data_IF_224445446738
#
_entry.id   IF_224445446738
#
_cell.length_a   1.000
_cell.length_b   1.000
_cell.length_c   1.000
_cell.angle_alpha   90.00
_cell.angle_beta   90.00
_cell.angle_gamma   90.00
#
_symmetry.space_group_name_H-M   'P 1'
#
loop_
_entity.id
_entity.type
_entity.pdbx_description
1 polymer ?
#
# COMPACT_ATOMS: atom_id res chain seq x y z
N UNK A 1 -14.39 3.95 -7.20
CA UNK A 1 -13.65 2.96 -8.23
C UNK A 1 -12.51 3.24 -7.45
N UNK A 2 -11.72 2.39 -6.22
CA UNK A 2 -10.72 2.65 -5.55
C UNK A 2 -9.28 2.25 -6.87
N UNK A 3 -9.04 2.96 -7.23
CA UNK A 3 -7.16 2.88 -8.30
C UNK A 3 -6.74 2.56 -6.95
N UNK A 4 -6.68 1.20 -6.71
CA UNK A 4 -5.26 0.60 -6.19
C UNK A 4 -3.87 0.61 -6.60
N UNK A 5 -3.24 1.62 -6.38
CA UNK A 5 -1.67 1.72 -7.02
C UNK A 5 -1.24 -0.55 -7.27
N UNK A 6 -1.42 -0.89 -8.20
CA UNK A 6 -1.00 -2.07 -8.35
C UNK A 6 0.21 -2.63 -9.43
N UNK A 7 0.83 -2.81 -9.17
CA UNK A 7 2.20 -3.32 -9.99
C UNK A 7 1.92 -4.84 -10.75
N UNK A 8 1.91 -4.39 -12.11
CA UNK A 8 1.49 -5.57 -12.62
C UNK A 8 3.07 -6.58 -13.41
N UNK A 9 3.64 -7.36 -12.71
CA UNK A 9 4.68 -8.04 -13.58
C UNK A 9 4.09 -9.38 -14.57
N UNK A 10 4.79 -9.10 -15.41
CA UNK A 10 4.46 -10.34 -17.01
C UNK A 10 5.32 -11.20 -16.40
N UNK A 11 5.13 -12.16 -16.65
CA UNK A 11 6.54 -13.66 -16.80
C UNK A 11 5.85 -14.30 -17.59
N UNK A 12 6.76 -15.17 -18.13
CA UNK A 12 6.64 -16.14 -19.33
C UNK A 12 6.94 -17.71 -18.47
N UNK A 13 5.78 -18.15 -18.88
CA UNK A 13 5.75 -19.29 -18.00
C UNK A 13 5.89 -20.81 -19.37
N UNK A 14 6.22 -20.76 -20.43
CA UNK A 14 6.53 -21.06 -21.62
C UNK A 14 7.63 -22.29 -21.58
N UNK A 15 9.06 -22.40 -20.50
CA UNK A 15 9.58 -22.87 -19.92
C UNK A 15 8.99 -24.06 -18.60
N UNK A 16 7.96 -23.92 -18.35
CA UNK A 16 7.36 -24.73 -17.04
C UNK A 16 6.53 -26.04 -17.88
N UNK A 17 6.35 -26.88 -17.32
CA UNK A 17 5.82 -28.53 -17.60
C UNK A 17 4.47 -28.22 -17.62
N UNK A 18 3.44 -28.61 -18.15
CA UNK A 18 2.59 -28.79 -17.98
C UNK A 18 1.47 -28.93 -16.84
N UNK A 19 2.45 -30.24 -15.31
CA UNK A 19 2.36 -30.02 -14.44
C UNK A 19 2.32 -28.78 -13.30
N UNK A 20 3.39 -27.89 -13.65
CA UNK A 20 4.02 -26.90 -13.28
C UNK A 20 3.41 -25.92 -13.54
N UNK A 21 2.74 -25.50 -14.62
CA UNK A 21 1.67 -24.47 -15.07
C UNK A 21 0.23 -24.95 -14.45
N UNK A 22 -0.04 -26.16 -14.01
CA UNK A 22 -1.34 -25.91 -13.43
C UNK A 22 -1.06 -26.13 -12.40
N UNK A 23 0.10 -26.34 -11.46
CA UNK A 23 0.21 -25.73 -9.97
C UNK A 23 -0.48 -24.42 -9.70
N UNK A 24 1.01 -23.72 -10.35
CA UNK A 24 1.05 -22.20 -10.28
C UNK A 24 -0.35 -21.73 -10.77
N UNK A 25 -0.90 -21.76 -11.56
CA UNK A 25 -2.28 -21.40 -11.90
C UNK A 25 -3.15 -21.41 -11.08
N UNK A 26 -3.42 -22.40 -10.28
CA UNK A 26 -4.35 -22.97 -9.02
C UNK A 26 -3.75 -21.95 -7.70
N UNK A 27 -2.49 -21.92 -7.79
CA UNK A 27 -2.24 -21.35 -6.81
C UNK A 27 -2.10 -19.51 -6.94
N UNK A 28 -1.86 -19.01 -7.83
CA UNK A 28 -1.71 -17.75 -7.94
C UNK A 28 -3.11 -17.05 -8.30
N UNK A 29 -4.35 -17.73 -9.11
CA UNK A 29 -5.29 -17.17 -9.60
C UNK A 29 -6.65 -17.35 -8.80
N UNK A 30 -7.35 -16.24 -8.51
CA UNK A 30 -8.23 -16.00 -8.04
C UNK A 30 -8.05 -15.76 -6.53
N UNK A 31 -6.84 -15.61 -5.88
CA UNK A 31 -6.46 -15.64 -4.70
C UNK A 31 -5.57 -14.48 -4.24
N UNK A 32 -5.96 -13.71 -3.04
CA UNK A 32 -5.87 -12.71 -2.58
C UNK A 32 -4.69 -13.07 -1.37
N UNK A 33 -3.13 -12.63 -1.80
CA UNK A 33 -2.25 -12.72 -1.40
C UNK A 33 -1.97 -11.68 -0.07
N UNK A 34 -2.19 -12.68 1.06
CA UNK A 34 -1.36 -11.67 2.24
C UNK A 34 0.00 -10.89 2.39
N UNK A 35 0.05 -9.57 2.40
CA UNK A 35 1.18 -8.89 2.25
C UNK A 35 2.29 -8.79 3.14
N UNK A 36 3.10 -9.73 3.10
CA UNK A 36 4.01 -9.81 3.91
C UNK A 36 5.02 -8.57 4.40
N UNK A 37 6.12 -8.18 5.06
CA UNK A 37 6.48 -7.11 4.91
C UNK A 37 7.92 -8.05 4.16
N UNK A 38 8.42 -9.51 4.32
CA UNK A 38 9.10 -9.17 3.28
C UNK A 38 8.77 -9.10 1.64
N UNK A 39 7.94 -9.49 1.12
CA UNK A 39 7.31 -9.18 0.05
C UNK A 39 7.22 -8.24 -0.47
N UNK A 40 6.97 -7.15 0.00
CA UNK A 40 7.23 -5.76 -0.10
C UNK A 40 8.18 -5.40 -0.04
N UNK A 41 9.21 -5.71 1.11
CA UNK A 41 11.00 -5.34 0.62
C UNK A 41 11.62 -5.72 -0.67
N UNK A 42 11.02 -6.92 -1.14
CA UNK A 42 11.41 -7.53 -2.26
C UNK A 42 10.95 -6.78 -3.35
N UNK A 43 9.67 -6.36 -3.03
CA UNK A 43 8.71 -5.87 -4.22
C UNK A 43 9.87 -3.83 -4.66
N UNK A 44 9.96 -4.14 -3.67
CA UNK A 44 10.60 -2.35 -3.40
C UNK A 44 12.12 -2.13 -4.08
N UNK A 45 12.80 -3.39 -3.48
CA UNK A 45 14.11 -3.57 -4.73
C UNK A 45 14.11 -3.68 -5.60
N UNK A 46 13.04 -4.63 -6.09
CA UNK A 46 12.53 -5.22 -7.17
C UNK A 46 12.33 -3.93 -8.22
N UNK A 47 11.70 -2.87 -8.02
CA UNK A 47 11.62 -1.42 -8.27
C UNK A 47 12.44 -0.63 -8.79
N UNK A 48 13.27 -0.66 -7.29
CA UNK A 48 14.46 0.17 -7.21
C UNK A 48 15.71 -0.57 -8.63
N UNK A 49 15.64 -1.77 -7.98
CA UNK A 49 17.29 -2.27 -9.29
C UNK A 49 16.53 -2.16 -10.49
N UNK A 50 15.39 -2.10 -11.23
CA UNK A 50 14.83 -2.21 -12.52
C UNK A 50 15.35 -1.01 -13.32
N UNK A 51 15.61 0.26 -12.03
CA UNK A 51 15.97 1.19 -12.68
C UNK A 51 17.03 1.65 -12.75
N UNK A 52 18.48 0.88 -12.01
CA UNK A 52 19.61 1.28 -12.48
C UNK A 52 20.62 0.91 -13.31
N UNK A 53 20.23 -0.45 -14.76
CA UNK A 53 20.37 -0.14 -15.60
C UNK A 53 22.08 -1.44 -15.58
N UNK A 54 22.44 -1.80 -14.37
CA UNK A 54 23.75 -2.69 -13.70
C UNK A 54 23.81 -3.59 -15.02
N UNK A 55 25.22 -4.13 -14.84
CA UNK A 55 24.91 -5.37 -15.74
C UNK A 55 24.27 -6.63 -14.86
N UNK A 56 24.14 -7.90 -15.47
CA UNK A 56 23.10 -8.83 -14.87
C UNK A 56 21.93 -8.31 -14.19
N UNK A 57 21.05 -7.09 -14.42
CA UNK A 57 20.32 -6.97 -14.03
C UNK A 57 19.23 -8.47 -13.86
N UNK A 58 19.15 -8.49 -15.31
CA UNK A 58 17.84 -9.62 -15.73
C UNK A 58 17.92 -10.64 -14.88
N UNK A 59 19.32 -11.37 -14.66
CA UNK A 59 19.31 -12.31 -13.44
C UNK A 59 18.48 -12.03 -11.91
N UNK A 60 19.06 -10.93 -11.41
CA UNK A 60 18.76 -10.46 -10.29
C UNK A 60 17.29 -10.28 -10.00
N UNK A 61 17.03 -9.43 -11.34
CA UNK A 61 15.34 -9.46 -11.56
C UNK A 61 14.69 -10.80 -11.70
N UNK A 62 15.08 -11.81 -11.99
CA UNK A 62 14.82 -13.00 -11.88
C UNK A 62 14.77 -13.48 -10.54
N UNK A 63 15.73 -13.42 -9.42
CA UNK A 63 15.87 -14.12 -8.59
C UNK A 63 14.65 -13.33 -7.77
N UNK A 64 15.21 -12.12 -7.84
CA UNK A 64 13.67 -11.43 -6.68
C UNK A 64 12.50 -12.00 -6.97
N UNK A 65 11.98 -11.84 -8.07
CA UNK A 65 10.58 -12.47 -8.90
C UNK A 65 10.17 -13.97 -8.17
N UNK A 66 11.55 -14.95 -8.73
CA UNK A 66 11.67 -15.91 -7.90
C UNK A 66 11.23 -16.33 -6.58
N UNK A 67 12.00 -15.92 -5.65
CA UNK A 67 12.12 -15.56 -4.12
C UNK A 67 10.70 -14.80 -3.90
N UNK A 68 9.89 -13.67 -3.98
CA UNK A 68 8.70 -13.56 -4.15
C UNK A 68 7.53 -14.09 -4.47
N UNK A 69 7.53 -14.87 -5.32
CA UNK A 69 6.32 -15.72 -5.91
C UNK A 69 6.51 -17.01 -4.75
N UNK A 70 8.17 -17.29 -4.75
CA UNK A 70 7.81 -18.80 -3.38
C UNK A 70 7.18 -18.24 -2.17
N UNK A 71 7.72 -17.38 -2.01
CA UNK A 71 7.05 -16.11 -0.70
C UNK A 71 5.53 -16.47 -0.59
N UNK A 72 4.89 -15.96 -1.46
CA UNK A 72 3.68 -16.14 -1.72
C UNK A 72 3.21 -17.13 -1.68
N UNK A 73 3.57 -18.62 -2.23
CA UNK A 73 3.19 -19.84 -2.49
C UNK A 73 3.40 -20.62 -1.25
N UNK A 74 4.14 -20.40 -0.06
CA UNK A 74 4.78 -20.62 0.82
C UNK A 74 3.31 -20.28 1.71
N UNK A 75 2.93 -18.79 1.91
CA UNK A 75 1.93 -18.33 2.94
C UNK A 75 0.61 -19.06 2.25
N UNK A 76 0.52 -19.71 1.14
CA UNK A 76 -0.69 -20.42 0.83
C UNK A 76 -0.55 -21.89 1.33
N UNK A 77 0.51 -22.49 1.73
CA UNK A 77 0.66 -23.64 1.99
C UNK A 77 1.44 -23.64 3.03
N UNK A 78 1.08 -22.91 4.07
CA UNK A 78 1.47 -22.91 5.74
C UNK A 78 0.38 -24.06 6.12
N UNK A 79 0.31 -25.33 5.85
CA UNK A 79 0.02 -26.39 6.36
C UNK A 79 -0.13 -26.32 7.94
N UNK A 80 -1.28 -26.67 8.40
CA UNK A 80 -0.97 -26.39 10.39
C UNK A 80 -0.46 -27.88 10.93
N UNK A 81 0.84 -27.72 11.00
CA UNK A 81 2.22 -28.37 11.91
C UNK A 81 3.50 -27.72 11.71
N UNK A 82 3.43 -26.41 12.59
CA UNK A 82 4.36 -26.08 13.10
C UNK A 82 4.02 -24.36 14.55
N UNK A 83 5.27 -25.33 15.17
CA UNK A 83 4.38 -24.61 17.03
C UNK A 83 3.95 -23.63 16.63
N UNK A 84 2.71 -23.45 17.36
CA UNK A 84 1.68 -22.26 17.47
C UNK A 84 1.69 -21.32 18.16
N UNK A 85 3.40 -20.40 18.46
CA UNK A 85 2.99 -19.62 18.91
C UNK A 85 3.67 -18.34 18.33
N UNK A 86 4.02 -18.36 16.90
CA UNK A 86 4.86 -17.08 16.14
C UNK A 86 3.75 -16.85 15.17
N UNK A 87 3.92 -17.94 14.55
CA UNK A 87 2.65 -17.70 13.25
C UNK A 87 1.15 -17.23 13.73
N UNK A 88 0.75 -17.14 14.39
CA UNK A 88 -0.98 -17.37 15.51
C UNK A 88 -0.84 -15.80 15.54
N UNK A 89 0.10 -15.35 16.13
CA UNK A 89 0.47 -13.54 16.74
C UNK A 89 0.53 -13.00 15.58
N UNK A 90 1.47 -13.50 14.86
CA UNK A 90 1.66 -12.27 13.39
C UNK A 90 0.18 -12.82 13.04
N UNK A 91 -0.67 -13.72 12.15
CA UNK A 91 -1.75 -13.63 11.59
C UNK A 91 -2.69 -12.57 12.79
N UNK A 92 -2.55 -12.54 13.97
CA UNK A 92 -3.48 -11.58 14.50
C UNK A 92 -2.97 -9.93 14.57
N UNK A 93 -1.90 -9.97 14.62
CA UNK A 93 -1.57 -8.49 14.25
C UNK A 93 -1.52 -8.23 12.81
N UNK A 94 -1.49 -8.89 11.72
CA UNK A 94 -2.39 -8.67 10.66
C UNK A 94 -3.60 -8.12 10.28
N UNK A 95 -4.07 -8.97 11.24
CA UNK A 95 -6.01 -8.46 11.12
C UNK A 95 -6.18 -7.71 11.64
N UNK A 96 -5.64 -7.31 13.12
CA UNK A 96 -5.67 -6.07 13.51
C UNK A 96 -5.01 -4.70 12.55
N UNK A 97 -4.07 -4.64 12.12
CA UNK A 97 -3.68 -3.68 11.10
C UNK A 97 -4.53 -3.35 10.39
N UNK A 98 -4.82 -5.00 9.25
CA UNK A 98 -6.43 -4.57 8.45
C UNK A 98 -7.34 -4.01 8.98
N UNK A 99 -7.69 -4.05 9.87
CA UNK A 99 -8.81 -3.24 10.83
C UNK A 99 -9.03 -1.90 10.89
N UNK A 100 -7.82 -1.48 11.11
CA UNK A 100 -7.21 -0.20 11.76
C UNK A 100 -7.41 0.54 10.29
N UNK A 101 -6.69 0.26 9.00
CA UNK A 101 -6.70 0.11 8.12
C UNK A 101 -8.22 0.80 7.18
N UNK A 102 -8.89 -0.47 7.31
CA UNK A 102 -10.57 -0.35 7.04
C UNK A 102 -11.35 1.36 8.08
N UNK A 103 -10.99 1.26 9.28
CA UNK A 103 -11.34 1.82 10.02
C UNK A 103 -10.99 3.64 9.66
N UNK A 104 -9.64 3.41 9.27
CA UNK A 104 -8.89 4.67 8.77
C UNK A 104 -10.24 5.37 7.41
N UNK A 105 -9.79 4.05 6.23
CA UNK A 105 -10.14 4.59 4.97
C UNK A 105 -11.92 5.40 5.09
N UNK A 106 -12.86 4.53 6.43
CA UNK A 106 -13.87 4.52 6.42
C UNK A 106 -14.62 6.18 7.02
N UNK A 107 -13.48 6.60 7.79
CA UNK A 107 -13.21 8.07 8.77
C UNK A 107 -12.56 9.00 7.77
N UNK A 108 -12.02 8.79 6.72
CA UNK A 108 -10.78 9.36 6.11
C UNK A 108 -11.36 10.98 5.96
N UNK A 109 -12.61 10.77 6.16
CA UNK A 109 -13.40 12.99 6.11
C UNK A 109 -13.32 13.50 7.25
N UNK A 110 -13.29 12.90 8.61
CA UNK A 110 -13.05 12.86 9.40
C UNK A 110 -11.92 13.73 10.22
N UNK A 111 -12.28 14.46 11.44
CA UNK A 111 -11.31 14.90 11.90
C UNK A 111 -10.31 13.25 13.04
N UNK A 112 -9.71 12.87 11.81
CA UNK A 112 -9.30 11.59 12.50
C UNK A 112 -8.03 11.48 13.41
N UNK A 113 -7.67 11.47 14.32
CA UNK A 113 -6.47 12.03 15.28
C UNK A 113 -5.97 10.85 16.06
N UNK A 114 -4.78 10.36 16.66
CA UNK A 114 -4.05 9.25 16.75
C UNK A 114 -4.85 8.41 18.10
N UNK A 115 -4.85 9.60 18.53
CA UNK A 115 -5.94 8.91 20.35
C UNK A 115 -6.87 8.83 19.99
N UNK A 116 -7.65 8.56 19.02
CA UNK A 116 -9.11 8.24 18.72
C UNK A 116 -9.23 7.02 18.11
N UNK A 117 -8.04 6.26 17.37
CA UNK A 117 -7.14 5.15 16.35
C UNK A 117 -7.12 4.10 17.79
N UNK A 118 -5.98 5.08 19.33
CA UNK A 118 -5.81 4.69 20.33
C UNK A 118 -6.78 3.86 21.13
N UNK A 119 -7.67 5.00 21.32
CA UNK A 119 -8.91 4.40 22.13
C UNK A 119 -9.87 3.19 21.77
N UNK A 120 -10.07 3.55 19.88
CA UNK A 120 -11.18 2.58 19.56
C UNK A 120 -10.48 1.28 19.19
N UNK A 121 -9.05 0.67 19.12
CA UNK A 121 -8.80 -0.55 19.06
C UNK A 121 -7.75 -0.56 20.70
N UNK A 122 -8.38 -0.43 21.90
CA UNK A 122 -7.64 -0.65 22.39
C UNK A 122 -5.91 -0.45 23.41
N UNK A 123 -5.21 0.33 21.96
CA UNK A 123 -4.24 -0.08 21.96
C UNK A 123 -3.33 1.05 22.80
N UNK A 124 -2.17 1.25 23.08
CA UNK A 124 -1.22 2.06 23.34
C UNK A 124 -1.05 2.91 22.16
N UNK A 125 -0.09 4.29 21.81
CA UNK A 125 0.12 5.08 21.52
C UNK A 125 1.59 4.22 20.74
N UNK A 126 2.59 3.56 21.83
CA UNK A 126 3.62 2.99 20.90
C UNK A 126 3.50 1.86 20.12
N UNK A 127 2.30 0.46 20.86
CA UNK A 127 1.94 0.09 20.14
C UNK A 127 1.29 0.25 18.74
N UNK A 128 0.72 1.12 18.41
CA UNK A 128 -0.25 2.05 17.12
C UNK A 128 1.25 2.38 16.05
N UNK A 129 2.36 2.72 16.82
CA UNK A 129 3.16 3.46 15.83
C UNK A 129 4.05 1.85 15.82
N UNK A 130 4.80 1.38 16.42
CA UNK A 130 5.17 -0.49 16.23
C UNK A 130 4.39 -1.01 15.30
N UNK A 131 3.23 -1.23 15.35
CA UNK A 131 2.61 -1.93 14.16
C UNK A 131 2.45 -1.21 12.89
N UNK A 132 2.84 0.04 12.69
CA UNK A 132 2.55 0.91 11.40
C UNK A 132 3.77 0.60 11.09
N UNK A 133 4.91 0.78 11.94
CA UNK A 133 6.46 0.42 11.53
C UNK A 133 6.90 -0.99 10.63
N UNK A 134 6.43 -2.05 11.86
CA UNK A 134 6.39 -3.51 10.98
C UNK A 134 5.66 -3.82 9.85
N UNK A 135 4.36 -2.93 9.96
CA UNK A 135 3.28 -3.35 8.34
C UNK A 135 3.51 -2.57 7.20
N UNK A 136 3.74 -1.38 7.36
CA UNK A 136 3.88 -0.28 5.88
C UNK A 136 5.60 0.38 6.39
N UNK A 137 6.70 0.16 7.28
CA UNK A 137 7.52 1.29 7.34
C UNK A 137 7.30 3.05 7.88
N UNK A 138 6.18 3.22 8.02
CA UNK A 138 5.77 4.65 8.29
C UNK A 138 5.12 4.48 9.55
N UNK A 139 5.23 6.07 9.81
CA UNK A 139 4.15 6.29 11.09
C UNK A 139 2.71 6.53 11.11
N UNK A 140 2.12 6.20 11.77
CA UNK A 140 0.18 6.21 11.59
C UNK A 140 0.23 7.43 10.98
N UNK A 141 0.36 8.85 11.88
CA UNK A 141 0.51 10.19 11.46
C UNK A 141 0.67 10.23 9.75
N UNK A 142 1.49 9.93 9.61
CA UNK A 142 1.96 10.19 7.94
C UNK A 142 1.50 8.91 6.69
N UNK A 143 0.72 8.28 7.41
CA UNK A 143 -0.01 7.01 6.38
C UNK A 143 -1.25 7.99 6.27
N UNK A 144 -2.31 8.20 7.11
CA UNK A 144 -3.39 8.84 7.34
C UNK A 144 -3.15 10.19 6.35
N UNK A 145 -2.05 10.76 6.53
CA UNK A 145 -1.95 11.88 5.72
C UNK A 145 -1.52 11.71 4.34
N UNK A 146 -0.76 10.63 3.60
CA UNK A 146 -0.85 10.22 2.54
C UNK A 146 -1.69 9.58 1.97
N UNK A 147 -2.78 8.85 2.72
CA UNK A 147 -4.68 8.57 2.16
C UNK A 147 -5.47 9.91 2.08
N UNK A 148 -5.05 10.83 3.54
CA UNK A 148 -5.71 12.24 2.74
C UNK A 148 -5.53 12.87 1.50
N UNK A 149 -4.42 12.54 1.45
CA UNK A 149 -3.76 13.36 -0.49
C UNK A 149 -4.14 12.78 -1.71
N UNK A 150 -4.23 11.22 -1.49
CA UNK A 150 -4.81 10.48 -2.46
C UNK A 150 -6.03 11.04 -2.63
N UNK A 151 -6.98 10.77 -1.66
CA UNK A 151 -8.26 11.36 -1.45
C UNK A 151 -8.72 12.64 -2.15
N UNK A 152 -7.69 13.65 -2.17
CA UNK A 152 -7.49 14.49 -2.73
C UNK A 152 -7.23 14.79 -4.16
N UNK A 153 -6.91 13.77 -4.67
CA UNK A 153 -6.46 13.92 -6.27
C UNK A 153 -7.66 13.04 -6.93
N UNK A 154 -8.50 12.66 -6.61
CA UNK A 154 -9.86 11.94 -6.95
C UNK A 154 -11.06 13.06 -6.77
N UNK A 155 -10.58 14.05 -5.37
CA UNK A 155 -11.71 15.27 -5.51
C UNK A 155 -11.28 16.56 -6.23
N UNK A 156 -9.69 16.42 -6.30
CA UNK A 156 -9.45 17.23 -7.66
C UNK A 156 -9.73 17.18 -9.03
N UNK A 157 -9.57 16.04 -9.37
CA UNK A 157 -10.48 15.47 -10.53
C UNK A 157 -11.55 15.40 -10.81
N UNK A 158 -12.85 15.46 -10.12
CA UNK A 158 -13.96 15.45 -10.28
C UNK A 158 -14.31 17.02 -10.06
N UNK A 159 -13.51 17.95 -10.02
CA UNK A 159 -14.13 19.47 -9.97
C UNK A 159 -15.29 19.46 -9.56
N UNK A 160 -15.58 18.88 -8.60
CA UNK A 160 -17.10 19.45 -7.78
C UNK A 160 -16.84 20.34 -6.47
N UNK A 161 -15.52 20.46 -5.87
CA UNK A 161 -14.91 21.16 -4.56
C UNK A 161 -13.97 22.39 -4.99
N UNK A 162 -13.92 23.43 -4.72
CA UNK A 162 -12.87 23.99 -4.74
C UNK A 162 -11.68 23.68 -3.92
N UNK A 163 -10.82 23.75 -4.45
CA UNK A 163 -9.26 23.33 -2.97
C UNK A 163 -9.11 23.77 -1.46
N UNK A 164 -9.83 24.80 -1.26
CA UNK A 164 -10.54 25.27 -0.07
C UNK A 164 -11.20 24.53 1.16
N UNK A 165 -12.36 23.77 0.15
CA UNK A 165 -13.50 22.72 0.53
C UNK A 165 -12.86 21.60 0.59
N UNK A 166 -12.22 21.21 -0.67
CA UNK A 166 -11.12 19.92 0.17
C UNK A 166 -10.06 19.85 1.26
N UNK A 167 -9.72 20.42 1.52
CA UNK A 167 -8.60 20.96 2.39
C UNK A 167 -9.52 20.99 3.78
N UNK A 168 -10.99 21.57 3.88
CA UNK A 168 -11.80 21.31 5.10
C UNK A 168 -12.26 20.07 4.78
N UNK A 169 -12.42 19.52 3.80
CA UNK A 169 -13.76 18.26 4.17
C UNK A 169 -12.35 17.27 4.26
N UNK A 170 -11.20 16.93 3.92
CA UNK A 170 -9.99 16.19 4.41
C UNK A 170 -9.58 16.38 6.06
N UNK A 171 -10.00 17.68 6.44
CA UNK A 171 -9.74 17.88 8.00
C UNK A 171 -8.53 18.60 8.03
N UNK A 172 -7.72 18.92 7.27
CA UNK A 172 -6.47 19.97 7.24
C UNK A 172 -6.86 21.02 8.20
N UNK A 173 -5.73 21.39 8.99
CA UNK A 173 -5.84 22.65 9.75
C UNK A 173 -5.91 24.07 9.02
N UNK A 174 -5.04 24.23 7.67
CA UNK A 174 -5.19 24.90 6.96
C UNK A 174 -5.18 24.99 5.43
N UNK A 175 -5.65 25.40 4.51
CA UNK A 175 -5.37 25.35 2.80
C UNK A 175 -3.74 25.23 2.75
N UNK A 176 -2.93 26.33 3.45
CA UNK A 176 -1.44 26.23 3.22
C UNK A 176 -0.82 25.48 3.92
N UNK A 177 -1.18 24.48 4.74
CA UNK A 177 -0.64 23.19 5.23
C UNK A 177 -1.37 22.00 4.46
N UNK A 178 -2.72 22.22 3.59
CA UNK A 178 -2.77 20.98 2.40
C UNK A 178 -1.73 20.91 1.45
N UNK A 179 -2.07 22.45 0.95
CA UNK A 179 -0.93 22.59 -0.27
C UNK A 179 0.37 22.58 0.03
N UNK A 180 1.05 22.40 0.79
CA UNK A 180 2.65 22.57 1.02
C UNK A 180 2.59 20.84 1.40
N UNK A 181 1.89 20.31 2.28
CA UNK A 181 1.95 18.39 1.72
C UNK A 181 1.92 17.33 0.91
N UNK A 182 0.60 18.27 -0.13
CA UNK A 182 0.62 18.00 -1.53
C UNK A 182 1.67 18.11 -2.18
N UNK A 183 2.07 19.49 -2.55
CA UNK A 183 3.55 19.86 -3.02
C UNK A 183 4.46 18.72 -2.59
N UNK A 184 4.69 18.66 -1.36
CA UNK A 184 6.07 17.50 -0.85
C UNK A 184 5.64 16.00 -1.37
N UNK A 185 4.18 15.34 -1.46
CA UNK A 185 4.24 14.22 -2.30
C UNK A 185 4.44 14.33 -3.64
N UNK A 186 3.50 15.09 -4.34
CA UNK A 186 3.39 14.98 -5.78
C UNK A 186 4.41 16.20 -6.84
N UNK A 187 5.35 16.70 -5.91
CA UNK A 187 6.17 17.88 -6.41
C UNK A 187 5.28 19.20 -7.04
N UNK A 188 4.28 19.19 -7.02
CA UNK A 188 3.54 20.05 -7.62
C UNK A 188 2.11 20.59 -6.54
N UNK A 189 1.72 21.91 -6.60
CA UNK A 189 0.62 22.28 -6.00
C UNK A 189 -0.81 21.79 -6.71
N UNK A 190 -2.13 21.72 -5.30
CA UNK A 190 -3.25 21.23 -6.09
C UNK A 190 -3.61 22.04 -7.88
N UNK A 191 -3.44 23.21 -8.14
CA UNK A 191 -4.10 24.58 -8.58
C UNK A 191 -3.59 22.94 -9.82
N UNK A 192 -1.84 23.06 -9.91
CA UNK A 192 -1.32 22.67 -11.00
C UNK A 192 -1.40 20.93 -11.39
N UNK A 193 -1.41 20.46 -10.49
CA UNK A 193 -2.33 18.94 -10.78
C UNK A 193 -3.70 19.27 -11.62
N UNK A 194 -5.03 20.14 -11.08
CA UNK A 194 -5.88 20.27 -11.78
C UNK A 194 -5.40 20.65 -13.31
N UNK A 195 -4.19 21.59 -13.23
CA UNK A 195 -4.58 22.05 -14.65
C UNK A 195 -3.60 20.99 -15.68
N UNK A 196 -2.89 20.12 -15.30
CA UNK A 196 -2.36 19.22 -16.10
C UNK A 196 -3.00 18.35 -16.80
N UNK A 197 -3.96 17.85 -15.60
CA UNK A 197 -4.71 16.61 -15.73
C UNK A 197 -6.35 17.13 -16.82
N UNK A 198 -7.07 18.59 -16.28
CA UNK A 198 -7.68 18.70 -17.34
C UNK A 198 -7.73 18.96 -18.65
N UNK A 199 -6.23 18.94 -18.80
CA UNK A 199 -5.52 19.38 -20.46
C UNK A 199 -5.64 18.16 -21.04
N UNK A 200 -5.28 17.18 -20.46
CA UNK A 200 -5.48 15.93 -21.46
C UNK A 200 -6.48 14.97 -21.57
N UNK A 201 -7.78 16.24 -21.54
CA UNK A 201 -9.30 15.18 -22.35
C UNK A 201 -10.11 16.38 -22.76
N UNK A 202 -8.90 16.37 -24.21
CA UNK A 202 -9.40 17.07 -25.16
C UNK A 202 -8.89 16.51 -27.05
#
# INVERSE_FOLDING_TARGET
EHRASYMTILFDMRNLTPVEREVWYDALINRVFHYDQKINTLLKTFVRESTTGIPYMNSLMLCLLTETIIRLLQGTYASPMAPASSTAHQSAMDELFDRIIAYIDDNIYDPLTIPEICEHFSLSRSALQLLFKNSVDQSPKKYINDKKLERSCQMLLENRYTISEISLRLGYSSIHYFSKSFNMKYHMSPSEFVKQNCQSSV
#
